data_IF_823282985689
#
_entry.id   IF_823282985689
#
_cell.length_a   1.000
_cell.length_b   1.000
_cell.length_c   1.000
_cell.angle_alpha   90.00
_cell.angle_beta   90.00
_cell.angle_gamma   90.00
#
_symmetry.space_group_name_H-M   'P 1'
#
loop_
_entity.id
_entity.type
_entity.pdbx_description
1 polymer ?
#
# COMPACT_ATOMS: atom_id res chain seq x y z
N UNK A 1 14.20 -14.11 -4.70
CA UNK A 1 12.37 -13.39 -4.83
C UNK A 1 12.35 -13.94 -6.50
N UNK A 2 11.45 -14.77 -7.12
CA UNK A 2 10.89 -15.01 -8.42
C UNK A 2 10.61 -13.52 -9.07
N UNK A 3 10.88 -13.91 -10.13
CA UNK A 3 10.54 -12.43 -10.93
C UNK A 3 9.14 -12.83 -11.36
N UNK A 4 8.52 -13.99 -11.06
CA UNK A 4 7.16 -14.20 -11.33
C UNK A 4 6.28 -13.37 -10.34
N UNK A 5 6.88 -13.76 -8.71
CA UNK A 5 6.41 -12.63 -7.36
C UNK A 5 6.18 -12.00 -7.52
N UNK A 6 7.67 -11.75 -7.82
CA UNK A 6 7.68 -9.74 -8.38
C UNK A 6 6.75 -9.17 -9.15
N UNK A 7 6.66 -9.54 -9.94
CA UNK A 7 5.46 -9.21 -11.18
C UNK A 7 4.29 -9.39 -10.27
N UNK A 8 3.58 -10.52 -9.88
CA UNK A 8 2.30 -10.21 -9.42
C UNK A 8 2.19 -9.03 -8.14
N UNK A 9 2.59 -9.27 -7.45
CA UNK A 9 3.42 -8.18 -5.81
C UNK A 9 3.18 -6.70 -6.61
N UNK A 10 3.82 -6.71 -7.75
CA UNK A 10 3.99 -5.32 -8.43
C UNK A 10 2.20 -5.05 -8.76
N UNK A 11 1.78 -5.82 -9.80
CA UNK A 11 0.40 -5.42 -10.26
C UNK A 11 -0.21 -5.49 -9.32
N UNK A 12 -0.81 -6.34 -7.98
CA UNK A 12 -1.36 -6.02 -7.09
C UNK A 12 -1.53 -4.97 -6.39
N UNK A 13 0.04 -4.48 -6.06
CA UNK A 13 -0.52 -3.32 -5.31
C UNK A 13 -0.38 -2.12 -6.14
N UNK A 14 -0.21 -2.12 -7.63
CA UNK A 14 -0.84 -1.09 -8.47
C UNK A 14 -2.07 -0.82 -8.41
N UNK A 15 -2.62 -2.14 -8.55
CA UNK A 15 -4.43 -2.17 -8.70
C UNK A 15 -5.14 -1.56 -7.27
N UNK A 16 -4.32 -1.82 -6.15
CA UNK A 16 -4.69 -1.76 -4.60
C UNK A 16 -4.42 -0.06 -4.55
N UNK A 17 -3.39 0.58 -4.96
CA UNK A 17 -3.02 1.92 -4.74
C UNK A 17 -4.20 2.71 -5.59
N UNK A 18 -4.67 2.19 -6.87
CA UNK A 18 -5.16 3.04 -7.77
C UNK A 18 -6.57 2.74 -6.69
N UNK A 19 -7.22 1.46 -6.51
CA UNK A 19 -8.19 1.85 -5.82
C UNK A 19 -8.42 2.72 -4.39
N UNK A 20 -7.27 2.88 -3.61
CA UNK A 20 -7.64 3.66 -2.69
C UNK A 20 -7.09 5.19 -3.19
N UNK A 21 -7.26 5.39 -4.26
CA UNK A 21 -6.52 7.06 -4.82
C UNK A 21 -7.99 7.42 -4.97
N UNK A 22 -9.00 6.68 -5.78
CA UNK A 22 -10.21 6.66 -6.33
C UNK A 22 -11.15 7.22 -4.75
N UNK A 23 -10.66 6.04 -3.79
CA UNK A 23 -11.77 6.29 -2.70
C UNK A 23 -11.67 7.48 -1.59
N UNK A 24 -10.06 7.90 -1.35
CA UNK A 24 -9.28 8.78 -0.91
C UNK A 24 -10.23 10.09 -0.96
N UNK A 25 -10.62 11.04 -1.64
CA UNK A 25 -10.84 12.10 -1.31
C UNK A 25 -12.28 11.59 -0.90
N UNK A 26 -12.98 10.45 -0.58
CA UNK A 26 -14.79 10.89 0.12
C UNK A 26 -14.52 11.14 1.87
N UNK A 27 -15.15 11.76 2.03
CA UNK A 27 -15.03 12.25 3.82
C UNK A 27 -15.02 11.31 4.53
N UNK A 28 -14.27 11.16 5.49
CA UNK A 28 -14.66 10.23 6.56
C UNK A 28 -13.50 8.99 6.77
N UNK A 29 -13.88 8.70 5.16
CA UNK A 29 -13.24 7.21 4.38
C UNK A 29 -12.26 7.71 4.31
N UNK A 30 -11.52 8.58 3.69
CA UNK A 30 -10.05 9.33 3.31
C UNK A 30 -9.26 8.91 4.23
N UNK A 31 -9.41 9.23 5.51
CA UNK A 31 -8.39 8.70 6.97
C UNK A 31 -8.21 7.13 6.29
N UNK A 32 -9.08 6.73 6.52
CA UNK A 32 -8.72 5.40 6.62
C UNK A 32 -7.76 4.71 5.52
N UNK A 33 -7.97 5.07 4.41
CA UNK A 33 -7.73 4.85 2.98
C UNK A 33 -6.03 5.67 2.95
N UNK A 34 -5.59 6.62 3.80
CA UNK A 34 -4.47 6.74 3.58
C UNK A 34 -4.01 6.06 4.69
N UNK A 35 -4.05 5.47 6.14
CA UNK A 35 -4.01 4.61 6.88
C UNK A 35 -3.73 3.32 6.17
N UNK A 36 -4.37 2.71 5.22
CA UNK A 36 -4.09 1.14 4.65
C UNK A 36 -2.99 2.03 3.85
N UNK A 37 -3.04 2.99 3.01
CA UNK A 37 -1.86 3.31 2.26
C UNK A 37 -0.18 3.34 2.70
N UNK A 38 -0.01 4.23 4.01
CA UNK A 38 0.76 4.12 4.74
C UNK A 38 1.16 2.54 5.50
N UNK A 39 0.29 1.72 5.99
CA UNK A 39 0.92 0.49 7.00
C UNK A 39 0.42 -0.65 6.43
N UNK A 40 -1.10 -0.33 5.95
CA UNK A 40 -1.99 -1.51 5.72
C UNK A 40 -1.88 -2.37 4.46
N UNK A 41 -0.88 -1.48 3.28
CA UNK A 41 -0.82 -2.00 1.55
C UNK A 41 0.19 -3.70 2.13
N UNK A 42 1.11 -3.52 2.73
CA UNK A 42 1.80 -4.91 2.97
C UNK A 42 1.25 -6.10 3.43
N UNK A 43 0.21 -6.03 4.37
CA UNK A 43 -0.27 -7.24 5.05
C UNK A 43 -1.26 -6.94 4.30
N UNK A 44 -2.10 -6.49 3.49
CA UNK A 44 -3.53 -6.97 2.59
C UNK A 44 -2.64 -8.12 1.02
N UNK A 45 -2.19 -7.25 0.86
CA UNK A 45 -1.33 -7.95 -0.83
C UNK A 45 -1.04 -9.37 -0.17
N UNK A 46 0.24 -9.16 1.04
CA UNK A 46 0.78 -10.26 1.31
C UNK A 46 -0.51 -11.54 1.91
N UNK A 47 -1.30 -11.11 2.68
CA UNK A 47 -2.23 -12.69 2.77
C UNK A 47 -3.02 -13.01 2.07
N UNK A 48 -3.39 -11.76 0.58
CA UNK A 48 -3.86 -12.35 -0.28
C UNK A 48 -3.18 -13.32 -1.30
N UNK A 49 -1.85 -13.12 -1.08
CA UNK A 49 -1.21 -13.92 -2.02
C UNK A 49 -0.66 -15.18 -1.53
N UNK A 50 -0.52 -15.51 0.20
CA UNK A 50 -0.26 -16.30 0.74
C UNK A 50 -1.75 -17.17 0.59
N UNK A 51 -2.96 -16.43 0.64
CA UNK A 51 -4.26 -17.45 0.78
C UNK A 51 -4.14 -17.84 -0.36
N UNK A 52 -3.92 -17.44 -1.80
CA UNK A 52 -3.93 -17.96 -3.05
C UNK A 52 -2.81 -19.24 -3.56
N UNK A 53 -2.03 -19.19 -2.17
CA UNK A 53 -0.65 -20.07 -2.20
C UNK A 53 0.19 -19.62 -3.21
N UNK A 54 0.47 -18.44 -3.15
CA UNK A 54 1.46 -18.12 -4.56
C UNK A 54 2.68 -17.29 -3.92
N UNK A 55 2.54 -17.27 -2.60
CA UNK A 55 3.69 -16.55 -1.56
C UNK A 55 4.00 -17.42 -0.34
N UNK A 56 4.69 -17.56 -0.25
CA UNK A 56 5.66 -18.79 0.69
C UNK A 56 6.24 -18.05 1.60
N UNK A 57 6.50 -17.09 2.69
CA UNK A 57 7.46 -16.44 3.37
C UNK A 57 8.24 -17.29 4.44
N UNK A 58 9.21 -17.33 3.14
CA UNK A 58 10.38 -18.55 4.19
C UNK A 58 11.60 -17.64 4.70
N UNK A 59 11.16 -16.64 4.49
CA UNK A 59 12.91 -15.61 5.24
C UNK A 59 12.21 -14.21 5.51
N UNK A 60 12.68 -13.89 6.50
CA UNK A 60 12.90 -12.08 7.18
C UNK A 60 12.68 -11.43 6.06
N UNK A 61 13.75 -11.25 5.21
CA UNK A 61 14.12 -10.72 4.37
C UNK A 61 13.13 -10.34 2.98
N UNK A 62 12.88 -11.21 3.03
CA UNK A 62 11.63 -11.41 1.30
C UNK A 62 10.29 -10.74 2.02
N UNK A 63 10.28 -11.05 3.05
CA UNK A 63 8.89 -10.34 3.85
C UNK A 63 9.07 -8.74 3.68
N UNK A 64 10.12 -8.49 4.42
CA UNK A 64 10.73 -6.97 4.44
C UNK A 64 10.83 -6.40 2.94
N UNK A 65 11.22 -6.94 1.72
CA UNK A 65 11.15 -6.43 0.30
C UNK A 65 10.04 -6.66 -0.19
N UNK A 66 9.22 -7.76 0.36
CA UNK A 66 7.69 -7.73 -0.79
C UNK A 66 7.14 -6.34 0.10
N UNK A 67 6.81 -6.07 1.40
CA UNK A 67 6.24 -5.00 2.20
C UNK A 67 6.69 -3.40 1.29
N UNK A 68 7.95 -3.42 1.36
CA UNK A 68 8.89 -2.02 0.89
C UNK A 68 8.88 -1.79 -0.76
N UNK A 69 8.27 -3.11 -1.21
CA UNK A 69 7.62 -2.94 -2.64
C UNK A 69 6.27 -2.74 -3.02
N UNK A 70 5.82 -3.27 -2.14
CA UNK A 70 4.33 -3.23 -1.96
C UNK A 70 3.80 -1.42 -1.53
N UNK A 71 4.43 -0.99 -0.57
CA UNK A 71 4.15 0.08 -0.21
C UNK A 71 4.45 1.28 -1.18
N UNK A 72 5.73 1.21 -1.77
CA UNK A 72 6.18 2.06 -2.87
C UNK A 72 5.61 1.60 -4.07
N UNK A 73 5.34 0.40 -4.96
CA UNK A 73 4.10 0.82 -5.78
C UNK A 73 2.91 0.93 -5.59
N UNK A 74 2.40 0.85 -3.94
CA UNK A 74 0.81 1.31 -4.02
C UNK A 74 0.78 2.70 -3.70
N UNK A 75 1.76 3.70 -3.47
CA UNK A 75 1.97 4.83 -3.34
C UNK A 75 2.04 5.81 -4.98
N UNK A 76 3.00 4.90 -5.79
CA UNK A 76 2.80 5.86 -7.42
C UNK A 76 1.26 5.46 -7.52
N UNK A 77 0.58 4.56 -7.89
CA UNK A 77 -0.94 4.72 -8.43
C UNK A 77 -1.75 5.30 -7.40
N UNK A 78 -1.72 5.55 -6.17
CA UNK A 78 -2.02 6.19 -5.48
C UNK A 78 -2.31 7.42 -5.80
N UNK A 79 -0.97 8.08 -6.03
CA UNK A 79 -0.87 9.61 -6.08
C UNK A 79 -1.17 9.87 -7.75
N UNK A 80 -0.83 9.12 -8.23
CA UNK A 80 -1.59 9.39 -9.69
C UNK A 80 -3.30 9.51 -9.82
N UNK A 81 -3.66 8.44 -9.42
CA UNK A 81 -5.01 8.39 -9.26
C UNK A 81 -5.68 9.10 -8.26
N UNK A 82 -5.15 9.88 -7.20
CA UNK A 82 -5.77 10.97 -6.33
C UNK A 82 -5.59 12.04 -7.18
N UNK A 83 -4.46 12.57 -7.47
CA UNK A 83 -4.03 13.67 -8.13
C UNK A 83 -5.60 13.99 -8.97
N UNK A 84 -5.56 13.05 -10.30
CA UNK A 84 -6.61 12.86 -11.26
C UNK A 84 -7.88 13.15 -10.98
N UNK A 85 -7.93 12.66 -9.40
CA UNK A 85 -9.48 12.97 -9.07
C UNK A 85 -10.11 14.29 -8.33
N UNK A 86 -8.92 14.36 -7.38
CA UNK A 86 -8.77 16.02 -6.75
C UNK A 86 -8.67 17.08 -8.15
N UNK A 87 -8.38 16.98 -9.24
CA UNK A 87 -8.55 18.05 -10.36
C UNK A 87 -9.54 18.24 -11.03
N UNK A 88 -10.15 17.12 -10.74
CA UNK A 88 -11.56 17.05 -11.63
C UNK A 88 -12.48 17.61 -10.05
N UNK A 89 -12.69 17.65 -9.06
CA UNK A 89 -13.31 17.56 -7.89
C UNK A 89 -13.09 19.45 -7.61
N UNK A 90 -11.96 19.50 -7.61
CA UNK A 90 -11.72 20.62 -7.54
C UNK A 90 -12.09 21.84 -8.60
N UNK A 91 -11.84 21.41 -9.68
CA UNK A 91 -12.39 22.50 -10.51
C UNK A 91 -13.48 22.18 -11.59
N UNK A 92 -14.27 21.22 -11.22
CA UNK A 92 -15.23 21.21 -11.68
C UNK A 92 -16.72 21.26 -10.66
N UNK A 93 -15.81 20.76 -9.64
CA UNK A 93 -17.23 20.94 -8.53
C UNK A 93 -17.14 21.72 -7.28
N UNK A 94 -15.81 22.31 -7.59
CA UNK A 94 -15.33 23.07 -6.50
C UNK A 94 -15.43 22.62 -5.22
N UNK A 95 -14.80 21.43 -5.00
CA UNK A 95 -15.22 20.29 -3.76
C UNK A 95 -13.67 19.88 -3.15
N UNK A 96 -13.11 20.59 -1.87
CA UNK A 96 -11.77 20.07 -1.72
C UNK A 96 -11.99 19.42 -0.32
N UNK A 97 -12.06 18.16 -0.06
CA UNK A 97 -12.47 17.25 1.19
C UNK A 97 -10.69 17.21 1.93
N UNK A 98 -9.99 17.64 1.19
CA UNK A 98 -8.48 17.66 2.15
C UNK A 98 -7.51 19.00 1.44
N UNK A 99 -7.88 20.16 2.30
CA UNK A 99 -7.11 21.18 2.38
C UNK A 99 -5.87 21.42 1.62
N UNK A 100 -5.02 20.38 2.98
CA UNK A 100 -3.48 20.12 2.39
C UNK A 100 -3.52 19.62 1.48
N UNK A 101 -3.85 18.29 1.11
CA UNK A 101 -3.13 18.15 -0.32
C UNK A 101 -4.16 18.37 -1.47
N UNK A 102 -4.96 18.90 -1.20
CA UNK A 102 -5.71 19.72 -2.34
C UNK A 102 -4.75 21.12 -2.80
N UNK A 103 -4.73 21.92 -1.65
CA UNK A 103 -3.30 23.18 -1.59
C UNK A 103 -2.31 22.86 -2.51
N UNK A 104 -1.91 21.60 -2.08
CA UNK A 104 -0.54 21.45 -2.93
C UNK A 104 -0.28 20.71 -3.98
N UNK A 105 -1.44 20.30 -4.77
CA UNK A 105 -2.10 19.99 -6.03
C UNK A 105 -1.99 20.64 -6.92
N UNK A 106 -3.04 21.93 -6.46
CA UNK A 106 -3.21 23.37 -7.05
C UNK A 106 -2.10 24.57 -7.40
N UNK A 107 -1.31 24.36 -6.24
CA UNK A 107 -0.25 25.41 -6.06
C UNK A 107 0.90 25.09 -6.24
N UNK A 108 1.55 23.78 -6.18
CA UNK A 108 2.67 23.35 -6.38
C UNK A 108 2.99 23.02 -7.65
N UNK A 109 4.61 23.64 -8.28
CA UNK A 109 4.55 23.08 -9.82
C UNK A 109 5.08 22.02 -9.71
N UNK A 110 4.66 21.16 -10.90
CA UNK A 110 5.05 19.58 -11.03
C UNK A 110 6.17 18.94 -10.97
N UNK A 111 7.38 19.28 -11.18
CA UNK A 111 8.47 18.99 -10.66
C UNK A 111 8.79 18.48 -8.89
N UNK A 112 7.84 19.75 -8.05
CA UNK A 112 7.99 19.94 -6.70
C UNK A 112 7.06 18.16 -6.30
N UNK A 113 5.63 18.76 -6.84
CA UNK A 113 4.49 17.71 -6.77
C UNK A 113 5.47 16.16 -7.50
N UNK A 114 5.86 15.73 -8.35
CA UNK A 114 6.39 14.92 -8.39
C UNK A 114 7.59 14.36 -7.57
N UNK A 115 8.76 15.37 -7.01
CA UNK A 115 9.48 15.10 -5.43
C UNK A 115 8.70 14.39 -4.52
N UNK A 116 7.55 14.96 -4.38
CA UNK A 116 7.13 14.82 -3.34
C UNK A 116 6.40 13.10 -3.28
N UNK A 117 5.70 12.73 -4.37
CA UNK A 117 5.41 11.83 -4.60
C UNK A 117 6.35 10.45 -4.51
N UNK A 118 7.53 10.79 -4.83
CA UNK A 118 8.43 10.03 -4.51
C UNK A 118 9.40 9.85 -2.89
N UNK A 119 9.15 11.15 -2.46
CA UNK A 119 9.48 10.79 -1.25
C UNK A 119 8.31 10.00 -0.19
N UNK A 120 7.14 10.56 -0.60
CA UNK A 120 5.90 9.79 0.23
C UNK A 120 6.04 8.09 0.12
N UNK A 121 6.31 8.06 -1.72
CA UNK A 121 6.68 6.44 -1.68
C UNK A 121 7.92 5.94 -0.79
N UNK A 122 8.96 6.69 -0.74
CA UNK A 122 10.15 6.24 0.38
C UNK A 122 9.39 6.00 1.79
N UNK A 123 8.79 6.90 2.26
CA UNK A 123 7.92 6.45 3.25
C UNK A 123 7.18 5.70 3.06
N UNK A 124 6.01 5.46 2.61
CA UNK A 124 5.43 4.36 2.68
C UNK A 124 5.88 2.87 1.95
N UNK A 125 7.09 2.70 1.06
CA UNK A 125 7.78 1.56 1.39
C UNK A 125 8.45 1.29 2.61
N UNK A 126 8.94 2.42 3.77
CA UNK A 126 9.62 2.02 5.14
C UNK A 126 8.44 1.46 6.09
N UNK A 127 7.58 2.11 6.32
CA UNK A 127 6.36 1.68 7.05
C UNK A 127 5.77 0.53 6.67
N UNK A 128 5.75 -0.12 5.06
CA UNK A 128 4.84 -1.16 4.74
C UNK A 128 6.23 -2.26 5.12
N UNK A 129 7.32 -1.95 4.80
CA UNK A 129 8.45 -2.81 5.08
C UNK A 129 8.65 -3.49 6.50
N UNK A 130 8.22 -2.72 7.56
CA UNK A 130 8.15 -2.45 8.69
C UNK A 130 6.70 -3.77 9.31
N UNK A 131 5.79 -3.50 8.61
CA UNK A 131 4.48 -4.22 8.28
C UNK A 131 4.42 -5.26 7.73
N UNK A 132 4.98 -5.75 6.71
CA UNK A 132 5.41 -6.87 5.93
C UNK A 132 6.00 -7.77 7.06
N UNK A 133 7.34 -7.22 7.42
CA UNK A 133 8.00 -7.61 8.85
C UNK A 133 7.08 -8.10 10.14
N UNK A 134 6.25 -7.26 10.44
CA UNK A 134 5.27 -7.79 11.19
C UNK A 134 4.67 -8.96 11.26
N UNK A 135 4.19 -8.72 9.40
CA UNK A 135 3.07 -10.23 9.20
C UNK A 135 3.75 -11.29 9.32
N UNK A 136 5.31 -11.56 8.67
CA UNK A 136 5.56 -12.62 9.05
C UNK A 136 5.87 -13.11 9.97
N UNK A 137 6.16 -12.73 11.13
CA UNK A 137 6.12 -12.84 12.36
C UNK A 137 4.43 -13.85 13.14
N UNK A 138 3.43 -12.46 12.93
CA UNK A 138 2.37 -13.31 13.03
C UNK A 138 1.71 -14.29 12.84
N UNK A 139 2.10 -14.53 11.20
CA UNK A 139 1.85 -15.73 10.76
C UNK A 139 2.62 -17.11 10.63
N UNK A 140 3.38 -16.88 11.33
CA UNK A 140 4.85 -17.94 11.17
C UNK A 140 4.17 -18.60 13.07
N UNK A 141 3.33 -17.43 13.73
CA UNK A 141 3.03 -17.97 14.96
C UNK A 141 1.81 -18.26 14.99
N UNK A 142 0.77 -18.05 14.25
CA UNK A 142 -0.40 -18.83 13.75
C UNK A 142 0.10 -20.13 13.11
N UNK A 143 0.41 -20.17 12.56
CA UNK A 143 0.87 -21.69 11.92
C UNK A 143 1.48 -22.08 13.18
N UNK A 144 2.27 -22.02 13.59
CA UNK A 144 2.92 -22.82 15.36
C UNK A 144 2.19 -23.18 16.09
N UNK A 145 1.01 -22.09 16.32
CA UNK A 145 -0.05 -22.79 17.33
C UNK A 145 -0.75 -23.45 16.74
N UNK A 146 -1.16 -23.49 15.34
CA UNK A 146 -2.20 -24.67 14.83
C UNK A 146 -1.57 -25.71 14.62
N UNK A 147 -0.12 -26.10 14.05
CA UNK A 147 0.46 -27.44 14.36
C UNK A 147 0.86 -27.90 15.62
N UNK A 148 0.93 -27.24 16.78
CA UNK A 148 1.00 -27.40 18.28
C UNK A 148 -0.34 -28.24 18.32
N UNK A 149 -1.82 -27.47 17.90
CA UNK A 149 -2.62 -28.40 18.83
C UNK A 149 -3.65 -29.44 17.66
N UNK A 150 -2.86 -29.99 16.38
CA UNK A 150 -3.03 -30.70 15.75
C UNK A 150 -2.02 -31.56 15.54
N UNK A 151 -0.84 -31.32 16.46
CA UNK A 151 0.03 -32.89 16.99
C UNK A 151 -0.69 -33.99 17.49
N UNK A 152 -1.53 -33.71 18.87
CA UNK A 152 -2.44 -34.50 19.23
C UNK A 152 -3.63 -35.11 18.91
N UNK A 153 -3.93 -35.10 18.07
CA UNK A 153 -5.07 -35.79 16.99
C UNK A 153 -4.08 -36.80 16.16
#
# INVERSE_FOLDING_TARGET
MDRILVKNITILSLILGFALGILAPIPFIGMIMLFILLLGSAPLVMVYLIMDGKLELTTTKDSILTGALTGFMTNITFSIAYCVVMVILSKGFHYTPNFFLTAMIENSPVWLLGTFIIFLGVLCATTNAFAGFATYYIINLIRDIYENNHKDN
#
